data_IF_990901601165
#
_entry.id   IF_990901601165
#
_cell.length_a   1.000
_cell.length_b   1.000
_cell.length_c   1.000
_cell.angle_alpha   90.00
_cell.angle_beta   90.00
_cell.angle_gamma   90.00
#
_symmetry.space_group_name_H-M   'P 1'
#
loop_
_entity.id
_entity.type
_entity.pdbx_description
1 polymer ?
#
# COMPACT_ATOMS: atom_id res chain seq x y z
N UNK A 1 -5.16 14.38 14.42
CA UNK A 1 -4.31 14.00 15.47
C UNK A 1 -2.77 14.21 15.33
N UNK A 2 -1.83 14.15 16.41
CA UNK A 2 -0.27 14.28 16.22
C UNK A 2 0.11 12.77 15.84
N UNK A 3 1.03 13.23 14.90
CA UNK A 3 1.93 12.27 14.01
C UNK A 3 3.35 11.96 14.79
N UNK A 4 3.92 10.35 15.04
CA UNK A 4 5.07 10.44 15.66
C UNK A 4 5.88 9.51 14.42
N UNK A 5 7.04 9.98 14.41
CA UNK A 5 8.20 9.51 13.47
C UNK A 5 8.48 8.36 14.25
N UNK A 6 9.00 6.91 14.32
CA UNK A 6 9.39 6.54 14.87
C UNK A 6 10.20 5.24 14.18
N UNK A 7 11.46 4.62 14.83
CA UNK A 7 12.11 3.69 13.77
C UNK A 7 11.83 2.28 14.69
N UNK A 8 12.65 1.25 14.18
CA UNK A 8 12.61 0.07 14.58
C UNK A 8 13.51 -0.94 13.72
N UNK A 9 14.10 -1.68 14.43
CA UNK A 9 15.02 -2.84 13.67
C UNK A 9 14.58 -3.68 13.40
N UNK A 10 14.66 -4.48 11.85
CA UNK A 10 14.01 -5.35 11.28
C UNK A 10 14.65 -6.18 11.00
N UNK A 11 15.32 -7.49 10.81
CA UNK A 11 16.31 -8.29 10.54
C UNK A 11 18.05 -7.89 10.45
N UNK A 12 17.80 -6.86 10.83
CA UNK A 12 19.47 -6.07 11.30
C UNK A 12 18.95 -4.88 10.23
N UNK A 13 18.38 -4.48 9.60
CA UNK A 13 17.59 -2.73 9.13
C UNK A 13 16.89 -2.54 9.62
N UNK A 14 17.54 -1.01 9.67
CA UNK A 14 16.61 -0.12 10.15
C UNK A 14 15.54 0.72 9.17
N UNK A 15 14.45 0.16 9.99
CA UNK A 15 13.15 1.33 9.45
C UNK A 15 12.46 2.08 9.99
N UNK A 16 11.87 3.32 9.04
CA UNK A 16 11.63 4.07 9.73
C UNK A 16 9.56 4.17 9.25
N UNK A 17 8.99 4.67 10.64
CA UNK A 17 7.31 4.56 10.02
C UNK A 17 7.08 5.59 10.39
N UNK A 18 5.45 6.22 10.36
CA UNK A 18 5.10 7.34 11.29
C UNK A 18 3.35 6.35 11.85
N UNK A 19 3.66 7.10 12.57
CA UNK A 19 2.23 6.15 13.52
C UNK A 19 1.33 8.09 13.92
N UNK A 20 0.22 7.36 13.99
CA UNK A 20 -1.12 8.37 14.24
C UNK A 20 -2.11 7.56 15.01
N UNK A 21 -2.96 7.88 15.71
CA UNK A 21 -3.98 7.35 16.65
C UNK A 21 -3.68 6.81 17.88
N UNK A 22 -4.14 5.93 18.93
CA UNK A 22 -4.02 5.62 19.95
C UNK A 22 -3.90 3.98 20.04
N UNK A 23 -2.55 3.77 20.44
CA UNK A 23 -2.22 2.38 20.47
C UNK A 23 -2.96 1.42 20.57
N UNK A 24 -4.46 1.27 21.62
CA UNK A 24 -5.12 0.07 21.87
C UNK A 24 -6.33 0.14 20.72
N UNK A 25 -6.36 1.13 19.30
CA UNK A 25 -7.02 1.32 18.84
C UNK A 25 -6.95 0.22 17.44
N UNK A 26 -7.85 -0.45 16.69
CA UNK A 26 -7.45 -1.24 15.69
C UNK A 26 -6.64 -0.73 14.62
N UNK A 27 -5.56 -1.82 14.58
CA UNK A 27 -4.48 -1.60 13.50
C UNK A 27 -4.98 -1.42 11.83
N UNK A 28 -4.10 -0.43 11.73
CA UNK A 28 -4.00 0.22 10.25
C UNK A 28 -2.49 0.56 9.27
N UNK A 29 -2.30 -0.60 8.52
CA UNK A 29 -1.08 -0.42 8.19
C UNK A 29 -1.09 -0.21 6.98
N UNK A 30 -0.29 1.21 6.81
CA UNK A 30 -0.45 1.59 5.25
C UNK A 30 0.78 2.00 4.43
N UNK A 31 0.64 1.65 2.96
CA UNK A 31 1.85 1.39 2.36
C UNK A 31 2.13 2.70 1.23
N UNK A 32 3.20 3.37 0.95
CA UNK A 32 3.03 4.51 0.13
C UNK A 32 3.71 4.04 -1.68
N UNK A 33 3.54 4.85 -2.55
CA UNK A 33 3.81 4.40 -3.59
C UNK A 33 5.65 4.70 -4.13
N UNK A 34 5.83 4.44 -5.56
CA UNK A 34 7.48 4.65 -5.35
C UNK A 34 7.81 5.36 -5.69
N UNK A 35 9.08 6.18 -5.29
CA UNK A 35 9.38 7.67 -5.11
C UNK A 35 8.80 8.50 -3.95
N UNK A 36 7.84 7.98 -3.27
CA UNK A 36 7.51 8.56 -1.92
C UNK A 36 7.80 7.85 -0.83
N UNK A 37 7.02 8.40 0.35
CA UNK A 37 7.71 7.81 1.77
C UNK A 37 6.34 7.56 2.74
N UNK A 38 6.37 7.32 3.66
CA UNK A 38 5.19 7.47 4.52
C UNK A 38 4.61 8.43 5.10
N UNK A 39 5.05 9.66 4.50
CA UNK A 39 4.86 11.04 5.08
C UNK A 39 3.68 11.50 3.60
N UNK A 40 3.54 11.01 2.36
CA UNK A 40 2.32 11.03 1.65
C UNK A 40 1.44 10.44 2.14
N UNK A 41 1.07 9.85 3.51
CA UNK A 41 0.02 9.67 4.47
C UNK A 41 -0.92 10.31 5.68
N UNK A 42 0.25 11.24 5.89
CA UNK A 42 -0.06 12.25 6.96
C UNK A 42 -1.19 12.60 6.98
N UNK A 43 -1.61 13.75 6.05
CA UNK A 43 -3.28 13.48 6.09
C UNK A 43 -4.40 12.86 6.39
N UNK A 44 -4.76 11.79 5.69
CA UNK A 44 -5.52 10.36 5.85
C UNK A 44 -5.22 9.76 7.42
N UNK A 45 -3.94 9.56 7.57
CA UNK A 45 -3.42 8.88 9.01
C UNK A 45 -3.89 9.90 9.94
N UNK A 46 -3.72 11.54 9.84
CA UNK A 46 -4.62 12.45 10.79
C UNK A 46 -5.84 12.11 10.86
N UNK A 47 -6.94 11.91 9.92
CA UNK A 47 -8.02 11.85 9.93
C UNK A 47 -8.44 10.55 10.10
N UNK A 48 -8.02 9.27 10.08
CA UNK A 48 -8.38 7.97 10.27
C UNK A 48 -7.70 7.52 11.93
N UNK A 49 -6.76 8.30 12.15
CA UNK A 49 -6.36 8.19 13.71
C UNK A 49 -7.15 8.13 14.54
N UNK A 50 -8.28 9.48 14.15
CA UNK A 50 -9.15 9.39 15.51
C UNK A 50 -10.26 7.93 15.80
N UNK A 51 -10.14 7.23 14.87
CA UNK A 51 -10.50 5.39 14.96
C UNK A 51 -9.86 4.25 14.77
N UNK A 52 -8.45 4.88 14.30
CA UNK A 52 -7.35 3.42 13.93
C UNK A 52 -6.01 4.28 14.55
N UNK A 53 -4.89 2.84 14.53
CA UNK A 53 -4.09 3.06 14.87
C UNK A 53 -3.23 3.17 13.65
N UNK A 54 -2.95 4.10 12.83
CA UNK A 54 -2.53 3.77 11.81
C UNK A 54 -1.34 3.84 11.80
N UNK A 55 -0.34 3.10 11.07
CA UNK A 55 1.12 2.79 11.13
C UNK A 55 1.09 2.90 9.45
N UNK A 56 1.96 4.11 8.93
CA UNK A 56 3.06 4.39 7.66
C UNK A 56 4.23 3.53 7.89
N UNK A 57 4.24 2.69 7.21
CA UNK A 57 5.80 2.32 6.98
C UNK A 57 6.77 3.08 5.87
N UNK A 58 8.01 3.50 6.11
CA UNK A 58 9.00 4.08 4.71
C UNK A 58 9.47 2.68 4.19
N UNK A 59 8.80 2.35 2.78
CA UNK A 59 9.18 0.73 2.54
C UNK A 59 10.97 0.81 2.32
N UNK A 60 11.42 -0.40 2.29
CA UNK A 60 13.02 -0.47 2.35
C UNK A 60 13.11 0.56 0.75
N UNK A 61 14.28 1.38 0.94
CA UNK A 61 14.88 2.17 0.35
C UNK A 61 13.93 3.40 0.14
N UNK A 62 13.45 3.56 0.82
CA UNK A 62 12.32 4.88 0.81
C UNK A 62 12.81 5.70 2.14
N UNK A 63 12.11 6.94 2.15
CA UNK A 63 11.90 7.87 3.27
C UNK A 63 13.10 7.58 4.44
N UNK A 64 13.18 7.17 5.77
CA UNK A 64 14.56 7.00 6.35
C UNK A 64 14.54 5.50 7.05
N UNK A 65 14.25 4.67 5.82
CA UNK A 65 14.23 3.17 6.05
C UNK A 65 15.30 3.12 4.94
N UNK A 66 16.12 1.49 5.59
CA UNK A 66 17.40 1.40 4.82
C UNK A 66 17.33 1.28 3.44
N UNK A 67 18.59 1.66 3.14
CA UNK A 67 19.03 1.29 1.71
C UNK A 67 19.40 0.06 1.34
N UNK A 68 19.00 -1.03 0.69
CA UNK A 68 19.80 -2.12 0.53
C UNK A 68 20.49 -2.37 -1.09
N UNK A 69 20.40 -3.65 -1.62
CA UNK A 69 20.90 -3.98 -2.80
C UNK A 69 19.80 -4.62 -3.37
N UNK A 70 18.84 -5.09 -2.88
CA UNK A 70 17.62 -6.12 -3.53
C UNK A 70 16.26 -5.27 -3.01
N UNK A 71 15.75 -4.95 -4.03
CA UNK A 71 14.35 -4.01 -4.31
C UNK A 71 13.41 -5.25 -4.83
N UNK A 72 12.57 -5.99 -3.94
CA UNK A 72 11.45 -6.75 -4.71
C UNK A 72 10.39 -6.45 -4.12
N UNK A 73 9.09 -7.02 -4.64
CA UNK A 73 8.29 -6.86 -4.00
C UNK A 73 8.21 -8.04 -2.75
N UNK A 74 8.59 -9.54 -2.89
CA UNK A 74 8.87 -10.28 -1.99
C UNK A 74 9.61 -9.23 -0.95
N UNK A 75 10.82 -9.08 -1.02
CA UNK A 75 11.55 -8.64 0.00
C UNK A 75 10.37 -7.64 1.01
N UNK A 76 9.73 -6.48 0.02
CA UNK A 76 9.11 -5.60 0.67
C UNK A 76 7.69 -6.39 1.63
N UNK A 77 7.27 -7.80 1.08
CA UNK A 77 6.15 -8.38 1.75
C UNK A 77 6.83 -9.05 2.80
N UNK A 78 8.16 -9.59 2.95
CA UNK A 78 8.83 -9.64 4.56
C UNK A 78 9.18 -8.63 5.12
N UNK A 79 9.44 -7.64 4.56
CA UNK A 79 9.96 -6.51 5.46
C UNK A 79 8.48 -6.24 6.80
N UNK A 80 7.33 -6.31 5.55
CA UNK A 80 6.22 -5.67 6.14
C UNK A 80 5.83 -7.22 7.25
N UNK A 81 6.12 -8.20 6.98
CA UNK A 81 5.94 -9.48 8.16
C UNK A 81 6.60 -8.83 9.57
N UNK A 82 7.66 -8.68 8.98
CA UNK A 82 8.97 -8.69 10.00
C UNK A 82 8.22 -7.53 11.23
N UNK A 83 7.20 -6.21 10.33
CA UNK A 83 7.67 -5.39 10.82
C UNK A 83 5.31 -5.41 11.45
N UNK A 84 4.80 -6.10 10.89
CA UNK A 84 3.99 -6.45 11.94
C UNK A 84 4.14 -7.36 13.19
N UNK A 85 4.84 -8.13 12.82
CA UNK A 85 5.84 -9.15 14.20
C UNK A 85 6.24 -8.35 15.30
N UNK A 86 7.02 -7.30 14.80
CA UNK A 86 8.05 -6.63 15.90
C UNK A 86 7.21 -5.42 16.87
N UNK A 87 5.96 -5.14 16.25
CA UNK A 87 4.81 -4.33 16.65
C UNK A 87 3.77 -5.32 17.79
N UNK A 88 3.76 -6.80 17.33
CA UNK A 88 2.50 -7.35 17.86
C UNK A 88 1.53 -7.24 17.28
N UNK A 89 1.05 -7.01 15.76
CA UNK A 89 0.29 -6.72 15.33
C UNK A 89 -0.49 -7.72 14.83
N UNK A 90 -1.36 -8.76 15.86
CA UNK A 90 -2.12 -10.18 15.21
C UNK A 90 -2.77 -10.35 14.08
N UNK A 91 -3.86 -9.44 14.13
CA UNK A 91 -4.72 -9.10 12.26
C UNK A 91 -4.61 -7.93 12.32
N UNK A 92 -4.80 -7.30 11.26
CA UNK A 92 -4.74 -5.39 10.72
C UNK A 92 -5.29 -5.51 9.97
N UNK A 93 -6.23 -4.25 9.73
CA UNK A 93 -5.84 -3.79 8.32
C UNK A 93 -5.12 -3.20 7.27
N UNK A 94 -4.58 -3.86 6.03
CA UNK A 94 -3.67 -3.00 4.94
C UNK A 94 -4.05 -2.25 3.88
N UNK A 95 -3.79 -1.13 4.06
CA UNK A 95 -3.82 -0.22 2.51
C UNK A 95 -2.24 0.03 2.19
N UNK A 96 -2.58 -0.17 0.96
CA UNK A 96 -1.58 0.19 -0.20
C UNK A 96 -1.96 0.69 -1.64
N UNK A 97 -0.60 1.93 -1.53
CA UNK A 97 -1.04 2.62 -2.85
C UNK A 97 -0.08 2.37 -3.54
N UNK A 98 -0.41 2.51 -5.32
CA UNK A 98 0.52 1.70 -6.02
C UNK A 98 1.74 0.83 -6.44
N UNK A 99 2.89 1.36 -5.81
CA UNK A 99 3.63 0.28 -5.59
C UNK A 99 3.50 -0.62 -3.86
N UNK A 100 2.87 -0.09 -3.24
CA UNK A 100 2.34 -0.60 -1.97
C UNK A 100 1.40 -1.17 -1.91
N UNK A 101 0.12 -1.18 -3.17
CA UNK A 101 -0.77 -1.46 -3.14
C UNK A 101 0.07 -3.02 -4.10
N UNK A 102 1.03 -3.50 -4.76
CA UNK A 102 1.04 -4.40 -5.12
C UNK A 102 1.54 -5.11 -3.97
N UNK A 103 2.57 -4.92 -3.46
CA UNK A 103 2.46 -5.56 -1.52
C UNK A 103 1.53 -5.83 -1.22
N UNK A 104 0.51 -4.78 -1.03
CA UNK A 104 -0.28 -5.41 -0.04
C UNK A 104 -1.53 -6.47 -1.10
N UNK A 105 -1.08 -6.64 -2.32
CA UNK A 105 -2.01 -7.85 -2.39
C UNK A 105 -0.91 -9.24 -2.45
N UNK A 106 0.15 -9.02 -2.41
CA UNK A 106 1.23 -10.13 -2.15
C UNK A 106 0.89 -10.23 -0.95
N UNK A 107 1.03 -9.72 -0.02
CA UNK A 107 0.91 -9.72 1.22
C UNK A 107 -0.56 -10.65 1.69
N UNK A 108 -1.69 -10.03 1.52
CA UNK A 108 -2.28 -10.51 1.42
C UNK A 108 -2.79 -11.95 1.16
N UNK A 109 -2.30 -12.69 -0.41
CA UNK A 109 -2.54 -13.81 -0.72
C UNK A 109 -0.78 -14.59 -0.06
N UNK A 110 -0.22 -14.04 0.76
CA UNK A 110 0.78 -14.98 1.11
C UNK A 110 0.33 -15.22 2.90
N UNK A 111 -0.08 -14.35 3.43
CA UNK A 111 -0.13 -14.46 4.88
C UNK A 111 -2.13 -13.54 5.35
N UNK A 112 -3.16 -14.43 4.16
CA UNK A 112 -4.29 -13.97 4.60
C UNK A 112 -5.10 -13.90 5.90
N UNK A 113 -4.52 -15.15 6.65
CA UNK A 113 -4.70 -14.73 7.98
C UNK A 113 -4.76 -13.69 9.09
N UNK A 114 -3.57 -12.80 8.84
CA UNK A 114 -2.93 -11.74 9.20
C UNK A 114 -3.72 -10.70 8.52
N UNK A 115 -4.28 -10.08 7.87
CA UNK A 115 -5.32 -9.56 6.81
C UNK A 115 -6.75 -9.62 7.64
N UNK A 116 -7.15 -8.29 8.08
CA UNK A 116 -8.68 -8.36 8.78
C UNK A 116 -9.80 -7.41 7.14
N UNK A 117 -8.92 -6.64 6.69
CA UNK A 117 -9.27 -6.18 5.49
C UNK A 117 -8.06 -5.59 4.37
N UNK A 118 -8.20 -5.43 3.42
CA UNK A 118 -7.53 -4.80 2.29
C UNK A 118 -8.53 -3.64 1.60
N UNK A 119 -7.39 -2.73 1.13
CA UNK A 119 -7.41 -1.47 0.77
C UNK A 119 -6.30 -1.35 -0.30
N UNK A 120 -6.76 -0.85 -1.69
CA UNK A 120 -5.81 -0.98 -2.72
C UNK A 120 -6.19 -0.25 -3.39
N UNK A 121 -5.71 1.59 -3.49
CA UNK A 121 -5.16 2.67 -4.21
C UNK A 121 -4.95 2.62 -5.80
N UNK A 122 -5.74 2.91 -6.35
CA UNK A 122 -5.38 3.07 -7.95
C UNK A 122 -4.09 1.96 -8.73
N UNK A 123 -4.04 0.67 -7.86
CA UNK A 123 -3.18 -0.39 -8.80
C UNK A 123 -3.77 -1.60 -8.94
N UNK A 124 -4.00 -2.11 -10.09
CA UNK A 124 -3.92 -3.64 -10.09
C UNK A 124 -2.79 -4.23 -9.80
N UNK A 125 -2.55 -5.27 -9.87
CA UNK A 125 -1.13 -6.50 -9.73
C UNK A 125 -0.73 -6.32 -10.95
N UNK A 126 0.68 -6.14 -11.19
CA UNK A 126 1.77 -6.35 -12.38
C UNK A 126 1.35 -6.87 -13.44
N UNK A 127 1.18 -6.43 -14.57
CA UNK A 127 0.21 -6.58 -16.15
C UNK A 127 1.09 -6.13 -17.22
N UNK A 128 1.52 -7.03 -18.23
CA UNK A 128 2.45 -6.13 -19.68
C UNK A 128 1.37 -6.46 -20.69
N UNK A 129 1.41 -4.99 -20.35
CA UNK A 129 0.73 -4.54 -21.94
C UNK A 129 1.91 -3.80 -22.73
N UNK A 130 2.44 -3.15 -22.34
CA UNK A 130 3.97 -2.17 -22.87
C UNK A 130 5.09 -1.97 -21.97
N UNK A 131 5.85 -2.71 -22.05
CA UNK A 131 7.14 -1.95 -21.37
C UNK A 131 7.40 -1.06 -20.88
N UNK A 132 7.59 -0.52 -19.79
CA UNK A 132 7.79 0.66 -19.09
C UNK A 132 9.47 1.09 -19.31
N UNK A 133 9.99 1.94 -19.90
CA UNK A 133 11.10 2.94 -19.73
C UNK A 133 11.68 2.91 -18.57
N UNK A 134 12.84 2.31 -18.38
CA UNK A 134 13.51 2.83 -17.02
C UNK A 134 14.02 4.64 -16.91
N UNK A 135 13.77 5.37 -16.56
CA UNK A 135 14.29 6.56 -16.69
C UNK A 135 15.27 6.87 -16.40
N UNK A 136 16.22 8.05 -16.84
CA UNK A 136 17.44 8.37 -16.64
C UNK A 136 17.21 9.15 -15.28
N UNK A 137 18.79 8.91 -14.26
CA UNK A 137 18.43 9.07 -13.29
C UNK A 137 18.82 10.27 -13.17
N UNK A 138 17.49 11.13 -11.72
CA UNK A 138 17.97 12.34 -11.89
C UNK A 138 19.42 13.07 -11.19
N UNK A 139 20.18 13.89 -11.73
CA UNK A 139 20.82 15.00 -11.26
C UNK A 139 20.90 15.48 -9.72
N UNK A 140 19.79 15.57 -9.08
CA UNK A 140 19.38 16.15 -7.89
C UNK A 140 19.24 15.10 -6.98
N UNK A 141 19.44 15.36 -5.63
CA UNK A 141 19.40 14.28 -4.45
C UNK A 141 18.05 13.84 -4.65
N UNK A 142 17.81 12.27 -4.48
CA UNK A 142 16.38 12.19 -4.14
C UNK A 142 16.22 11.45 -2.82
N UNK A 143 14.79 11.57 -2.39
CA UNK A 143 14.27 10.93 -0.93
C UNK A 143 14.23 9.71 -0.55
N UNK A 144 15.06 8.83 -1.64
CA UNK A 144 14.54 7.16 -1.74
C UNK A 144 15.97 6.51 -2.84
N UNK A 145 16.66 5.44 -2.57
CA UNK A 145 17.54 4.94 -3.05
C UNK A 145 17.24 4.82 -5.04
N UNK A 146 17.56 5.96 -5.38
CA UNK A 146 17.41 5.30 -7.06
C UNK A 146 17.17 3.70 -7.42
N UNK A 147 17.84 3.04 -7.27
CA UNK A 147 17.91 1.86 -7.66
C UNK A 147 16.67 1.21 -7.37
N UNK A 148 15.77 1.34 -6.60
CA UNK A 148 14.31 0.55 -6.54
C UNK A 148 13.66 1.09 -7.63
N UNK A 149 13.82 2.11 -9.11
CA UNK A 149 13.31 2.66 -9.47
C UNK A 149 13.50 1.36 -10.63
N UNK A 150 14.64 1.69 -11.32
CA UNK A 150 14.97 0.39 -12.00
C UNK A 150 14.38 -1.22 -11.72
N UNK A 151 14.89 -1.42 -10.23
CA UNK A 151 14.04 -3.05 -9.60
C UNK A 151 12.79 -3.19 -9.94
N UNK A 152 12.18 -2.17 -9.30
CA UNK A 152 10.48 -2.50 -9.92
C UNK A 152 9.93 -1.92 -10.90
N UNK A 153 10.48 -1.11 -12.05
CA UNK A 153 9.89 -1.85 -13.43
C UNK A 153 10.68 -2.95 -14.13
N UNK A 154 11.55 -3.33 -13.51
CA UNK A 154 11.72 -4.37 -14.29
C UNK A 154 10.52 -6.04 -14.06
N UNK A 155 10.48 -5.79 -12.31
CA UNK A 155 9.26 -6.32 -12.14
C UNK A 155 7.77 -6.52 -12.60
N UNK A 156 7.40 -5.22 -13.01
CA UNK A 156 6.24 -4.71 -13.61
C UNK A 156 6.46 -5.01 -14.63
N UNK A 157 7.31 -4.94 -15.75
CA UNK A 157 7.86 -5.38 -17.28
C UNK A 157 7.87 -6.91 -17.33
N UNK A 158 7.99 -7.76 -16.46
CA UNK A 158 8.37 -9.03 -16.21
C UNK A 158 7.24 -9.84 -15.17
N UNK A 159 5.94 -9.35 -14.79
CA UNK A 159 5.15 -9.82 -14.26
C UNK A 159 5.03 -11.47 -14.01
N UNK A 160 5.00 -11.44 -12.61
CA UNK A 160 4.66 -13.05 -12.56
C UNK A 160 3.18 -13.51 -12.54
N UNK A 161 2.46 -14.34 -13.75
CA UNK A 161 1.36 -15.07 -13.11
C UNK A 161 0.49 -15.45 -12.25
N UNK A 162 1.25 -15.44 -11.68
CA UNK A 162 0.69 -16.22 -10.25
C UNK A 162 0.21 -15.10 -9.60
N UNK A 163 0.56 -13.82 -9.89
CA UNK A 163 -0.07 -12.65 -8.54
C UNK A 163 -1.36 -12.28 -9.55
N UNK A 164 -1.60 -12.67 -10.81
CA UNK A 164 -3.33 -12.30 -10.77
C UNK A 164 -4.01 -13.79 -10.69
N UNK A 165 -3.60 -15.13 -10.80
CA UNK A 165 -4.00 -16.15 -10.47
C UNK A 165 -4.65 -16.19 -9.59
N UNK A 166 -3.80 -15.99 -8.48
CA UNK A 166 -4.10 -15.66 -6.63
C UNK A 166 -5.13 -14.80 -6.02
N UNK A 167 -5.26 -13.86 -7.11
CA UNK A 167 -6.65 -12.83 -7.01
C UNK A 167 -8.01 -13.31 -5.78
N UNK A 168 -8.22 -14.90 -6.46
CA UNK A 168 -9.22 -15.74 -5.65
C UNK A 168 -8.96 -16.50 -4.47
N UNK A 169 -7.18 -15.83 -4.04
CA UNK A 169 -7.44 -15.97 -2.76
C UNK A 169 -7.20 -15.09 -1.78
N UNK A 170 -7.70 -13.98 -1.90
CA UNK A 170 -8.45 -13.06 -0.98
C UNK A 170 -9.32 -12.89 -0.77
N UNK A 171 -9.66 -13.32 0.33
CA UNK A 171 -10.86 -13.58 1.18
C UNK A 171 -11.60 -12.46 1.76
N UNK A 172 -10.85 -12.07 2.72
CA UNK A 172 -11.08 -11.02 3.25
C UNK A 172 -11.96 -9.75 2.58
N UNK A 173 -12.62 -9.10 3.23
CA UNK A 173 -13.43 -7.78 2.83
C UNK A 173 -12.19 -6.99 1.81
N UNK A 174 -12.61 -6.51 0.95
CA UNK A 174 -11.29 -5.89 -0.05
C UNK A 174 -12.13 -4.48 -0.78
N UNK A 175 -11.35 -3.07 -0.78
CA UNK A 175 -12.11 -2.42 -1.17
C UNK A 175 -10.60 -1.93 -2.34
N UNK A 176 -11.05 -1.54 -3.37
CA UNK A 176 -9.86 -1.06 -4.59
C UNK A 176 -10.84 0.68 -5.15
N UNK A 177 -9.84 1.39 -4.97
CA UNK A 177 -9.95 2.43 -5.18
C UNK A 177 -9.80 2.82 -6.25
N UNK A 178 -10.31 3.54 -7.21
CA UNK A 178 -9.33 3.78 -9.03
C UNK A 178 -9.80 5.55 -8.52
N UNK A 179 -8.67 5.83 -9.15
CA UNK A 179 -8.79 7.70 -9.83
C UNK A 179 -9.19 7.42 -11.46
N UNK A 180 -10.54 7.83 -11.68
CA UNK A 180 -11.09 8.24 -12.78
C UNK A 180 -10.22 9.02 -13.74
N UNK A 181 -9.71 9.54 -13.22
CA UNK A 181 -8.81 10.99 -14.10
C UNK A 181 -7.13 10.25 -14.18
N UNK A 182 -6.91 8.91 -14.01
CA UNK A 182 -5.58 8.05 -13.46
C UNK A 182 -5.01 7.51 -14.85
N UNK A 183 -3.64 7.10 -14.63
CA UNK A 183 -3.20 6.50 -16.31
C UNK A 183 -3.88 5.03 -16.21
N UNK A 184 -3.94 4.82 -14.78
CA UNK A 184 -4.03 3.19 -14.67
C UNK A 184 -5.56 2.64 -15.48
N UNK A 185 -5.14 2.00 -16.37
CA UNK A 185 -6.59 1.21 -16.79
C UNK A 185 -7.51 1.15 -15.96
N UNK A 186 -9.02 1.70 -16.19
CA UNK A 186 -9.74 1.18 -14.89
C UNK A 186 -10.53 0.01 -15.36
N UNK A 187 -10.27 -0.50 -16.23
CA UNK A 187 -10.94 -2.07 -16.79
C UNK A 187 -10.03 -3.07 -15.73
N UNK A 188 -8.72 -2.97 -15.52
CA UNK A 188 -7.97 -3.64 -15.05
C UNK A 188 -8.21 -3.88 -13.80
N UNK A 189 -8.71 -2.44 -13.06
CA UNK A 189 -9.41 -2.35 -11.82
C UNK A 189 -10.60 -3.12 -11.51
N UNK A 190 -11.32 -3.08 -13.02
CA UNK A 190 -12.58 -4.03 -12.28
C UNK A 190 -12.21 -5.12 -12.45
N UNK A 191 -11.46 -5.41 -13.60
CA UNK A 191 -10.67 -7.23 -13.47
C UNK A 191 -10.50 -7.42 -12.16
N UNK A 192 -9.39 -6.95 -11.53
CA UNK A 192 -9.31 -7.25 -9.88
C UNK A 192 -10.68 -7.57 -9.13
N UNK A 193 -11.69 -6.18 -9.10
CA UNK A 193 -12.60 -6.42 -8.18
C UNK A 193 -13.63 -7.77 -8.93
N UNK A 194 -13.59 -7.76 -10.26
CA UNK A 194 -14.65 -9.60 -10.11
C UNK A 194 -14.00 -10.52 -10.25
N UNK A 195 -12.57 -10.61 -9.70
CA UNK A 195 -11.51 -11.95 -9.28
C UNK A 195 -11.59 -12.14 -8.11
N UNK A 196 -11.65 -11.12 -7.02
CA UNK A 196 -11.31 -10.78 -5.47
C UNK A 196 -12.78 -10.99 -4.92
N UNK A 197 -13.63 -12.62 -4.42
CA UNK A 197 -14.40 -12.75 -4.05
C UNK A 197 -15.50 -11.91 -3.32
N UNK A 198 -14.64 -11.18 -2.45
CA UNK A 198 -15.25 -9.75 -1.40
C UNK A 198 -14.60 -8.64 -1.86
N UNK A 199 -14.80 -8.14 -3.07
CA UNK A 199 -14.27 -6.94 -3.33
C UNK A 199 -15.36 -5.78 -3.90
N UNK A 200 -15.18 -4.34 -3.35
CA UNK A 200 -16.02 -3.71 -3.42
C UNK A 200 -15.11 -2.40 -4.38
N UNK A 201 -15.54 -1.92 -5.86
CA UNK A 201 -14.59 -1.10 -6.40
C UNK A 201 -15.49 0.04 -6.73
N UNK A 202 -14.63 1.27 -5.85
CA UNK A 202 -15.18 2.58 -5.82
C UNK A 202 -14.12 3.51 -6.92
N UNK A 203 -14.35 4.37 -7.89
CA UNK A 203 -13.85 4.87 -8.95
C UNK A 203 -14.17 6.62 -8.35
N UNK A 204 -13.31 7.54 -7.95
CA UNK A 204 -13.17 8.58 -7.41
C UNK A 204 -12.40 9.62 -8.93
N UNK A 205 -14.08 9.96 -9.84
CA UNK A 205 -13.54 10.34 -11.13
C UNK A 205 -12.86 11.65 -11.56
N UNK A 206 -13.08 12.61 -10.51
CA UNK A 206 -12.34 13.44 -11.09
C UNK A 206 -10.61 13.53 -10.14
N UNK A 207 -10.12 12.38 -9.69
CA UNK A 207 -8.97 11.81 -8.60
C UNK A 207 -8.02 10.95 -10.17
N UNK A 208 -6.43 12.13 -9.76
CA UNK A 208 -5.63 10.78 -10.75
C UNK A 208 -5.09 9.36 -9.96
N UNK A 209 -3.74 9.58 -10.13
CA UNK A 209 -2.93 8.41 -9.68
C UNK A 209 -3.54 8.68 -8.08
N UNK A 210 -2.74 9.53 -7.45
CA UNK A 210 -2.91 10.02 -6.10
C UNK A 210 -4.02 10.67 -4.91
N UNK A 211 -5.25 9.47 -5.48
CA UNK A 211 -6.15 9.52 -5.09
C UNK A 211 -6.81 10.47 -3.80
N UNK A 212 -5.93 9.76 -2.77
CA UNK A 212 -5.78 10.39 -1.44
C UNK A 212 -5.32 11.71 -1.34
N UNK A 213 -4.46 12.41 -2.25
CA UNK A 213 -4.51 13.23 -2.58
C UNK A 213 -4.74 14.44 -3.09
N UNK A 214 -5.22 13.75 -4.11
CA UNK A 214 -6.15 14.78 -5.14
C UNK A 214 -7.49 15.07 -4.63
N UNK A 215 -8.19 13.98 -4.25
CA UNK A 215 -9.69 14.00 -3.39
C UNK A 215 -9.57 13.61 -2.24
N UNK A 216 -8.86 14.36 -0.75
CA UNK A 216 -8.91 13.24 0.32
C UNK A 216 -10.20 13.30 0.65
N UNK A 217 -11.23 14.31 0.49
CA UNK A 217 -12.16 14.14 1.47
C UNK A 217 -13.15 13.01 1.06
N UNK A 218 -13.29 12.84 -0.17
CA UNK A 218 -13.78 11.42 -1.06
C UNK A 218 -13.30 10.24 -0.87
N UNK A 219 -11.92 9.87 -0.90
CA UNK A 219 -11.05 8.76 -0.63
C UNK A 219 -11.44 8.65 1.08
N UNK A 220 -11.62 10.04 1.71
CA UNK A 220 -11.80 9.61 3.54
C UNK A 220 -13.02 8.73 3.84
N UNK A 221 -13.95 9.29 2.80
CA UNK A 221 -15.79 9.26 3.04
C UNK A 221 -15.59 7.44 2.95
N UNK A 222 -15.05 6.93 1.25
CA UNK A 222 -15.22 5.62 0.65
C UNK A 222 -14.33 4.68 2.08
N UNK A 223 -13.25 4.75 2.33
CA UNK A 223 -12.20 4.20 3.54
C UNK A 223 -13.21 4.29 4.96
N UNK A 224 -13.43 5.49 4.93
CA UNK A 224 -14.37 5.24 6.43
C UNK A 224 -15.29 4.09 6.61
N UNK A 225 -16.01 4.47 5.64
CA UNK A 225 -17.55 3.33 4.94
C UNK A 225 -17.24 2.32 4.97
N UNK A 226 -15.91 2.12 4.40
CA UNK A 226 -15.67 0.55 4.20
C UNK A 226 -14.49 -0.27 5.54
N UNK A 227 -14.10 0.40 6.60
CA UNK A 227 -13.28 0.38 7.67
C UNK A 227 -14.66 -0.17 8.47
N UNK A 228 -16.04 0.44 8.44
CA UNK A 228 -16.56 0.23 9.52
C UNK A 228 -17.55 -0.31 9.39
N UNK A 229 -17.87 -0.94 8.08
CA UNK A 229 -18.72 -2.58 7.81
C UNK A 229 -18.18 -3.63 8.94
N UNK A 230 -19.43 -4.20 9.22
CA UNK A 230 -19.24 -5.28 10.16
C UNK A 230 -18.45 -4.90 11.76
N UNK A 231 -18.49 -3.50 11.93
CA UNK A 231 -18.42 -3.38 13.48
C UNK A 231 -19.17 -3.50 14.20
N UNK A 232 -19.38 -4.17 15.02
CA UNK A 232 -20.86 -4.09 16.16
C UNK A 232 -20.08 -2.84 16.74
N UNK A 233 -21.43 -1.79 17.07
CA UNK A 233 -21.51 -0.80 17.90
C UNK A 233 -21.81 -1.10 19.45
#
# INVERSE_FOLDING_TARGET
MEIRVNQIELNGLTFQYRECGHVSAPPLVVLHALGKSSESWDQAAAALGESYRVLALDQRGHGGSARTNTYTFESMCDDLLHFADALDLGRFSLMGHSMGGTVAYLFSQNFPSRIQRLIVEDTPPPFSDKPMEVPSRPSVPLPFDWQVVPSILHQLNEPDPEWWARLTDIMMPTLVIGGGASHIPQNKLQEVSELIPNCELVTIEDAGHFVHEDDLLAFLSVVKRFLSKGQAL
#
